data_IF_439759747694
#
_entry.id   IF_439759747694
#
_cell.length_a   1.000
_cell.length_b   1.000
_cell.length_c   1.000
_cell.angle_alpha   90.00
_cell.angle_beta   90.00
_cell.angle_gamma   90.00
#
_symmetry.space_group_name_H-M   'P 1'
#
loop_
_entity.id
_entity.type
_entity.pdbx_description
1 polymer ?
#
# COMPACT_ATOMS: atom_id res chain seq x y z
N UNK A 1 -9.70 -2.06 5.34
CA UNK A 1 -10.34 -3.76 4.71
C UNK A 1 -11.75 -3.27 5.22
N UNK A 2 -11.73 -2.59 6.25
CA UNK A 2 -13.20 -2.35 7.26
C UNK A 2 -14.22 -1.03 6.59
N UNK A 3 -14.06 -0.76 5.28
CA UNK A 3 -14.22 0.07 4.33
C UNK A 3 -14.45 -0.17 2.75
N UNK A 4 -14.39 -1.88 2.89
CA UNK A 4 -15.14 -2.70 1.79
C UNK A 4 -16.45 -2.54 2.04
N UNK A 5 -17.20 -2.70 0.83
CA UNK A 5 -18.97 -2.73 1.25
C UNK A 5 -19.61 -3.55 2.09
N UNK A 6 -19.09 -5.00 2.09
CA UNK A 6 -19.18 -6.58 2.90
C UNK A 6 -19.02 -5.23 4.31
N UNK A 7 -18.06 -5.20 5.05
CA UNK A 7 -18.01 -4.71 6.13
C UNK A 7 -18.81 -3.39 6.67
N UNK A 8 -19.07 -2.51 5.63
CA UNK A 8 -19.67 -1.66 5.66
C UNK A 8 -21.49 -1.33 5.90
N UNK A 9 -22.10 -2.92 4.86
CA UNK A 9 -22.88 -3.12 4.79
C UNK A 9 -23.54 -3.86 6.95
N UNK A 10 -22.55 -4.90 6.61
CA UNK A 10 -23.26 -6.29 7.52
C UNK A 10 -22.43 -5.40 9.40
N UNK A 11 -21.18 -4.72 9.30
CA UNK A 11 -21.13 -4.47 10.20
C UNK A 11 -21.00 -2.34 10.94
N UNK A 12 -21.59 -2.09 10.13
CA UNK A 12 -22.16 -0.74 9.96
C UNK A 12 -20.80 0.42 10.04
N UNK A 13 -19.19 -0.50 9.54
CA UNK A 13 -18.09 0.27 9.69
C UNK A 13 -18.01 1.75 8.78
N UNK A 14 -17.87 2.24 8.94
CA UNK A 14 -17.39 4.16 8.61
C UNK A 14 -16.21 4.43 8.70
N UNK A 15 -16.17 5.31 7.68
CA UNK A 15 -14.64 6.50 7.56
C UNK A 15 -14.41 7.20 9.22
N UNK A 16 -12.99 7.06 9.42
CA UNK A 16 -12.95 7.36 10.93
C UNK A 16 -13.09 6.70 12.04
N UNK A 17 -13.54 4.99 12.18
CA UNK A 17 -13.64 4.21 12.82
C UNK A 17 -12.46 3.83 13.27
N UNK A 18 -11.72 3.70 12.13
CA UNK A 18 -10.43 2.89 12.60
C UNK A 18 -9.53 4.11 12.24
N UNK A 19 -8.89 5.03 12.72
CA UNK A 19 -8.24 6.46 11.94
C UNK A 19 -6.35 5.95 11.85
N UNK A 20 -5.60 5.44 12.52
CA UNK A 20 -4.70 4.82 12.39
C UNK A 20 -4.06 4.02 11.45
N UNK A 21 -5.36 2.67 11.16
CA UNK A 21 -5.54 1.83 9.96
C UNK A 21 -5.55 2.28 8.37
N UNK A 22 -6.14 3.39 8.70
CA UNK A 22 -6.78 4.45 7.38
C UNK A 22 -5.49 5.36 7.17
N UNK A 23 -5.12 5.94 7.94
CA UNK A 23 -3.97 6.99 7.96
C UNK A 23 -2.58 5.91 7.63
N UNK A 24 -2.17 4.92 7.76
CA UNK A 24 -1.38 3.93 7.63
C UNK A 24 -1.74 3.26 5.78
N UNK A 25 -3.04 2.85 5.55
CA UNK A 25 -3.10 2.49 4.30
C UNK A 25 -3.15 3.55 3.52
N UNK A 26 -3.79 4.88 3.50
CA UNK A 26 -3.64 6.02 2.75
C UNK A 26 -2.14 6.16 2.47
N UNK A 27 -0.92 5.80 2.88
CA UNK A 27 0.16 6.04 2.26
C UNK A 27 0.90 5.20 2.53
N UNK A 28 0.58 3.68 2.48
CA UNK A 28 1.20 2.61 1.91
C UNK A 28 1.08 2.21 0.38
N UNK A 29 2.59 2.03 -0.04
CA UNK A 29 2.44 1.02 -1.56
C UNK A 29 3.53 -0.48 -1.06
N UNK A 30 3.21 -1.11 -1.76
CA UNK A 30 3.65 -2.48 -1.82
C UNK A 30 4.62 -2.49 -3.12
N UNK A 31 5.69 -2.79 -2.91
CA UNK A 31 6.58 -2.94 -3.75
C UNK A 31 6.88 -4.35 -5.05
N UNK A 32 7.07 -4.44 -5.77
CA UNK A 32 7.23 -5.57 -5.97
C UNK A 32 8.56 -6.63 -5.96
N UNK A 33 7.86 -7.94 -5.01
CA UNK A 33 9.30 -8.78 -4.41
C UNK A 33 8.43 -10.31 -4.61
N UNK A 34 9.03 -10.84 -5.30
CA UNK A 34 9.04 -12.54 -5.61
C UNK A 34 10.38 -13.07 -5.78
N UNK A 35 10.27 -14.22 -5.64
CA UNK A 35 11.04 -14.96 -5.47
C UNK A 35 12.27 -15.21 -7.04
N UNK A 36 12.15 -14.72 -8.17
CA UNK A 36 12.77 -15.20 -9.34
C UNK A 36 13.13 -13.51 -9.75
N UNK A 37 12.95 -12.30 -8.83
CA UNK A 37 13.82 -11.10 -9.30
C UNK A 37 15.28 -11.05 -9.24
N UNK A 38 15.53 -10.81 -10.59
CA UNK A 38 17.01 -10.78 -10.61
C UNK A 38 17.61 -9.56 -9.69
N UNK A 39 18.63 -8.94 -9.75
CA UNK A 39 19.65 -8.49 -8.58
C UNK A 39 18.85 -6.90 -9.75
N UNK A 40 19.12 -6.57 -11.17
CA UNK A 40 18.51 -5.81 -12.32
C UNK A 40 17.59 -5.57 -11.56
N UNK A 41 16.04 -6.38 -11.41
CA UNK A 41 15.09 -6.04 -11.63
C UNK A 41 14.80 -5.36 -9.72
N UNK A 42 15.63 -5.62 -8.83
CA UNK A 42 15.42 -4.78 -8.03
C UNK A 42 16.30 -3.35 -7.78
N UNK A 43 17.48 -3.12 -8.81
CA UNK A 43 17.88 -1.69 -9.06
C UNK A 43 16.98 -0.95 -9.78
N UNK A 44 16.00 -1.87 -10.94
CA UNK A 44 15.12 -0.85 -11.52
C UNK A 44 14.01 -0.38 -10.52
N UNK A 45 13.68 -1.12 -9.96
CA UNK A 45 12.84 -0.67 -8.56
C UNK A 45 13.12 0.04 -7.78
N UNK A 46 14.52 0.06 -7.41
CA UNK A 46 15.21 1.02 -6.20
C UNK A 46 15.39 2.47 -7.49
N UNK A 47 15.90 2.45 -8.69
CA UNK A 47 16.02 3.41 -8.93
C UNK A 47 14.95 4.47 -9.61
N UNK A 48 13.74 3.60 -10.29
CA UNK A 48 12.26 3.97 -10.25
C UNK A 48 11.43 4.63 -8.91
N UNK A 49 12.13 4.53 -7.81
CA UNK A 49 11.19 5.30 -6.30
C UNK A 49 12.22 6.19 -6.59
N UNK A 50 13.52 6.41 -6.50
CA UNK A 50 14.54 7.24 -5.93
C UNK A 50 14.41 8.70 -7.46
N UNK A 51 13.98 8.48 -8.52
CA UNK A 51 13.38 8.97 -9.61
C UNK A 51 12.23 9.93 -9.59
N UNK A 52 10.84 8.77 -8.81
CA UNK A 52 9.98 10.06 -8.26
C UNK A 52 10.00 10.78 -7.29
N UNK A 53 10.93 10.27 -6.00
CA UNK A 53 10.93 11.00 -4.77
C UNK A 53 11.88 12.08 -4.91
N UNK A 54 12.50 12.14 -5.96
CA UNK A 54 13.22 13.56 -6.03
C UNK A 54 14.48 13.31 -5.04
N UNK A 55 15.18 12.26 -4.70
CA UNK A 55 15.93 11.71 -3.53
C UNK A 55 17.41 11.48 -4.50
#
# INVERSE_FOLDING_TARGET
IHLQPYYQEKLGCKKGDFPIAEDYYERALTLPLFPKMSNEDVENIINGVKKVIGA
#
